data_IF_238073556811
#
_entry.id   IF_238073556811
#
_cell.length_a   1.000
_cell.length_b   1.000
_cell.length_c   1.000
_cell.angle_alpha   90.00
_cell.angle_beta   90.00
_cell.angle_gamma   90.00
#
_symmetry.space_group_name_H-M   'P 1'
#
loop_
_entity.id
_entity.type
_entity.pdbx_description
1 polymer ?
#
# COMPACT_ATOMS: atom_id res chain seq x y z
N UNK A 1 -24.60 5.68 -2.84
CA UNK A 1 -23.69 4.42 -2.56
C UNK A 1 -22.54 3.88 -3.96
N UNK A 2 -21.62 3.86 -3.39
CA UNK A 2 -20.82 3.34 -4.40
C UNK A 2 -21.14 2.32 -5.42
N UNK A 3 -21.48 0.88 -4.45
CA UNK A 3 -22.18 -0.02 -5.79
C UNK A 3 -23.16 0.62 -6.81
N UNK A 4 -24.01 1.58 -5.82
CA UNK A 4 -25.53 2.12 -7.24
C UNK A 4 -24.53 2.97 -8.19
N UNK A 5 -23.25 3.62 -8.29
CA UNK A 5 -22.77 4.82 -8.79
C UNK A 5 -21.96 3.72 -9.93
N UNK A 6 -21.52 2.42 -9.64
CA UNK A 6 -20.94 1.54 -10.06
C UNK A 6 -21.91 0.25 -11.05
N UNK A 7 -23.18 0.39 -10.73
CA UNK A 7 -23.92 -0.67 -11.23
C UNK A 7 -24.83 0.23 -12.98
N UNK A 8 -24.80 1.94 -12.71
CA UNK A 8 -25.22 2.65 -13.75
C UNK A 8 -26.74 2.76 -13.85
N UNK A 9 -27.24 2.28 -12.56
CA UNK A 9 -28.77 2.25 -12.75
C UNK A 9 -29.37 3.39 -12.46
N UNK A 10 -29.02 4.59 -12.71
CA UNK A 10 -30.09 5.74 -12.65
C UNK A 10 -29.66 6.37 -13.64
N UNK A 11 -28.06 6.88 -13.51
CA UNK A 11 -27.72 7.94 -14.24
C UNK A 11 -26.20 6.89 -15.10
N UNK A 12 -25.79 6.69 -16.39
CA UNK A 12 -24.78 6.30 -16.23
C UNK A 12 -23.45 7.37 -16.31
N UNK A 13 -22.47 6.80 -15.68
CA UNK A 13 -21.28 7.50 -15.59
C UNK A 13 -21.06 8.05 -16.68
N UNK A 14 -20.35 9.76 -16.68
CA UNK A 14 -20.30 10.63 -18.21
C UNK A 14 -18.97 9.92 -18.81
N UNK A 15 -18.62 9.19 -19.83
CA UNK A 15 -17.51 8.97 -20.17
C UNK A 15 -16.22 9.69 -19.86
N UNK A 16 -16.60 10.46 -19.79
CA UNK A 16 -15.26 11.82 -19.35
C UNK A 16 -14.73 12.04 -18.09
N UNK A 17 -15.56 10.79 -16.89
CA UNK A 17 -15.24 10.81 -15.69
C UNK A 17 -14.51 9.62 -15.68
N UNK A 18 -13.47 9.33 -14.56
CA UNK A 18 -12.71 7.67 -14.16
C UNK A 18 -13.08 8.32 -12.99
N UNK A 19 -13.28 6.89 -12.03
CA UNK A 19 -13.86 6.74 -10.92
C UNK A 19 -12.38 5.53 -10.49
N UNK A 20 -11.94 6.50 -8.64
CA UNK A 20 -11.08 5.99 -8.61
C UNK A 20 -11.53 5.60 -6.78
N UNK A 21 -11.19 4.36 -6.50
CA UNK A 21 -11.87 4.19 -5.31
C UNK A 21 -10.24 3.32 -4.35
N UNK A 22 -9.91 3.68 -3.16
CA UNK A 22 -9.04 2.94 -2.59
C UNK A 22 -9.72 2.24 -1.12
N UNK A 23 -9.08 1.77 -0.78
CA UNK A 23 -9.78 0.24 0.49
C UNK A 23 -7.83 -0.08 1.25
N UNK A 24 -8.35 -0.02 2.41
CA UNK A 24 -6.94 -0.65 3.28
C UNK A 24 -7.62 -2.33 4.08
N UNK A 25 -8.00 -2.60 2.96
CA UNK A 25 -8.43 -4.34 2.90
C UNK A 25 -7.39 -4.23 2.19
N UNK A 26 -6.18 -5.35 3.14
CA UNK A 26 -5.41 -6.22 2.14
C UNK A 26 -5.77 -6.59 1.07
N UNK A 27 -6.40 -7.47 0.98
CA UNK A 27 -7.00 -8.62 0.05
C UNK A 27 -8.13 -8.99 0.27
N UNK A 28 -9.34 -8.58 -0.74
CA UNK A 28 -10.50 -9.16 -0.71
C UNK A 28 -10.25 -11.09 -0.65
N UNK A 29 -9.77 -11.43 -0.87
CA UNK A 29 -8.74 -12.80 -1.69
C UNK A 29 -8.53 -13.38 0.25
N UNK A 30 -7.43 -12.63 1.22
CA UNK A 30 -7.36 -13.06 2.44
C UNK A 30 -8.43 -13.13 3.07
N UNK A 31 -9.44 -12.25 3.02
CA UNK A 31 -10.69 -11.89 3.90
C UNK A 31 -11.65 -12.58 4.04
N UNK A 32 -11.58 -13.38 2.99
CA UNK A 32 -12.54 -14.61 2.34
C UNK A 32 -11.92 -15.46 3.20
N UNK A 33 -11.13 -15.88 3.14
CA UNK A 33 -10.71 -16.84 4.48
C UNK A 33 -11.16 -16.58 5.84
N UNK A 34 -11.22 -15.69 6.30
CA UNK A 34 -11.37 -14.96 7.49
C UNK A 34 -12.93 -14.99 7.46
N UNK A 35 -13.62 -15.02 6.32
CA UNK A 35 -15.12 -14.64 6.80
C UNK A 35 -15.63 -16.08 6.62
N UNK A 36 -15.27 -16.74 6.29
CA UNK A 36 -15.74 -17.92 5.86
C UNK A 36 -15.91 -18.82 7.79
N UNK A 37 -15.45 -17.93 8.97
CA UNK A 37 -15.95 -18.36 10.27
C UNK A 37 -16.98 -17.65 10.26
N UNK A 38 -17.45 -16.74 9.59
CA UNK A 38 -18.45 -15.93 10.32
C UNK A 38 -19.91 -16.66 9.44
N UNK A 39 -21.14 -16.22 10.32
CA UNK A 39 -22.80 -16.77 9.67
C UNK A 39 -22.64 -15.97 8.73
N UNK A 40 -22.21 -14.89 8.23
CA UNK A 40 -22.73 -14.25 7.02
C UNK A 40 -21.58 -13.97 6.03
N UNK A 41 -20.35 -14.68 6.10
CA UNK A 41 -19.40 -14.85 5.38
C UNK A 41 -19.37 -14.80 3.90
N UNK A 42 -20.52 -15.38 3.33
CA UNK A 42 -21.08 -16.18 1.82
C UNK A 42 -21.45 -14.60 1.26
N UNK A 43 -22.60 -13.81 1.56
CA UNK A 43 -23.13 -12.51 1.25
C UNK A 43 -21.86 -11.58 1.32
N UNK A 44 -21.50 -11.79 2.51
CA UNK A 44 -19.96 -10.52 2.20
C UNK A 44 -19.02 -10.86 1.43
N UNK A 45 -18.75 -11.96 0.92
CA UNK A 45 -17.63 -12.61 0.33
C UNK A 45 -18.23 -11.98 -1.22
N UNK A 46 -19.36 -12.47 -1.31
CA UNK A 46 -19.99 -12.00 -2.86
C UNK A 46 -20.49 -10.62 -3.08
N UNK A 47 -20.30 -9.62 -2.46
CA UNK A 47 -20.26 -8.24 -2.25
C UNK A 47 -19.09 -7.32 -2.36
N UNK A 48 -17.77 -8.10 -1.80
CA UNK A 48 -17.01 -7.55 -2.24
C UNK A 48 -16.24 -8.03 -3.36
N UNK A 49 -16.85 -9.28 -3.76
CA UNK A 49 -15.84 -10.15 -5.07
C UNK A 49 -16.79 -9.05 -6.17
N UNK A 50 -18.33 -8.51 -5.85
CA UNK A 50 -18.91 -8.01 -7.12
C UNK A 50 -18.69 -6.50 -7.08
N UNK A 51 -18.00 -6.09 -5.85
CA UNK A 51 -17.17 -4.13 -5.97
C UNK A 51 -15.81 -4.45 -6.84
N UNK A 52 -15.39 -5.51 -6.49
CA UNK A 52 -14.19 -6.10 -7.18
C UNK A 52 -14.28 -5.72 -9.08
N UNK A 53 -15.01 -6.71 -8.96
CA UNK A 53 -15.41 -6.75 -10.82
C UNK A 53 -15.64 -5.66 -11.25
N UNK A 54 -16.72 -4.84 -10.72
CA UNK A 54 -17.00 -2.87 -11.12
C UNK A 54 -15.74 -2.38 -11.40
N UNK A 55 -14.44 -2.65 -11.20
CA UNK A 55 -13.12 -1.74 -11.62
C UNK A 55 -12.46 -2.65 -12.58
N UNK A 56 -12.14 -1.71 -14.07
CA UNK A 56 -11.43 -2.72 -15.04
C UNK A 56 -10.20 -2.63 -14.29
N UNK A 57 -9.63 -2.06 -13.33
CA UNK A 57 -8.03 -2.23 -12.77
C UNK A 57 -8.04 -2.44 -11.30
N UNK A 58 -7.33 -3.35 -10.53
CA UNK A 58 -7.19 -2.49 -9.33
C UNK A 58 -5.84 -3.06 -9.20
N UNK A 59 -5.45 -2.03 -8.40
CA UNK A 59 -3.82 -2.14 -8.35
C UNK A 59 -3.85 -2.70 -6.33
N UNK A 60 -2.97 -3.52 -6.31
CA UNK A 60 -2.63 -3.96 -5.01
C UNK A 60 -1.60 -3.50 -4.32
N UNK A 61 -1.34 -2.90 -3.08
CA UNK A 61 -0.38 -2.50 -2.52
C UNK A 61 0.05 -3.05 -1.34
N UNK A 62 0.79 -3.85 -1.71
CA UNK A 62 1.74 -5.03 -0.49
C UNK A 62 2.80 -4.37 0.44
N UNK A 63 2.48 -5.17 1.73
CA UNK A 63 3.91 -4.10 2.81
C UNK A 63 5.32 -4.23 1.95
N UNK A 64 5.94 -3.93 1.75
CA UNK A 64 7.17 -4.55 1.62
C UNK A 64 7.84 -5.67 2.07
N UNK A 65 8.12 -6.01 1.86
CA UNK A 65 9.80 -7.57 2.82
C UNK A 65 10.76 -6.17 2.77
N UNK A 66 11.77 -7.21 3.69
CA UNK A 66 12.94 -6.24 3.90
C UNK A 66 13.92 -5.83 2.68
N UNK A 67 14.30 -6.96 1.97
CA UNK A 67 14.53 -6.58 0.62
C UNK A 67 14.35 -5.31 -0.26
N UNK A 68 12.23 -5.97 -0.40
CA UNK A 68 12.00 -4.65 -0.96
C UNK A 68 12.25 -2.74 -0.46
N UNK A 69 12.31 -3.31 0.73
CA UNK A 69 12.37 -1.70 1.72
C UNK A 69 13.98 -1.20 1.34
N UNK A 70 14.69 -1.44 1.53
CA UNK A 70 16.25 -1.73 0.94
C UNK A 70 16.65 -1.20 0.08
N UNK A 71 15.40 -1.75 -1.16
CA UNK A 71 15.53 -1.43 -2.58
C UNK A 71 14.54 0.52 -2.24
N UNK A 72 13.93 0.82 -1.31
CA UNK A 72 13.22 1.57 -1.45
C UNK A 72 14.40 2.94 -0.93
N UNK A 73 14.74 2.28 0.04
CA UNK A 73 15.91 3.27 0.60
C UNK A 73 16.91 3.55 -0.21
N UNK A 74 17.37 2.66 -0.76
CA UNK A 74 18.29 2.93 -1.84
C UNK A 74 18.08 4.03 -3.20
N UNK A 75 16.69 3.72 -3.61
CA UNK A 75 16.33 4.87 -4.81
C UNK A 75 16.06 6.05 -4.15
N UNK A 76 15.50 6.20 -2.71
CA UNK A 76 15.75 7.87 -1.66
C UNK A 76 16.88 8.48 -1.90
N UNK A 77 17.77 7.42 -1.32
CA UNK A 77 19.22 7.99 -1.66
C UNK A 77 20.12 8.70 -2.90
N UNK A 78 19.25 7.80 -3.79
CA UNK A 78 19.74 8.24 -5.01
C UNK A 78 18.73 9.11 -5.46
N UNK A 79 17.67 9.35 -5.37
CA UNK A 79 16.60 10.17 -5.55
C UNK A 79 16.93 12.02 -5.25
N UNK A 80 17.57 11.97 -3.57
CA UNK A 80 18.09 12.97 -3.28
C UNK A 80 19.15 13.23 -3.45
N UNK A 81 20.57 12.64 -4.14
CA UNK A 81 21.53 12.58 -4.64
C UNK A 81 22.74 12.79 -3.17
N UNK A 82 22.39 11.52 -2.23
CA UNK A 82 23.15 11.24 -0.89
C UNK A 82 24.36 10.95 -1.31
N UNK A 83 25.02 10.94 -0.75
CA UNK A 83 26.88 10.30 -0.84
C UNK A 83 26.90 10.27 0.11
N UNK A 84 26.36 8.66 0.76
CA UNK A 84 26.44 7.79 1.59
C UNK A 84 26.78 6.39 1.49
N UNK A 85 27.71 5.81 1.94
CA UNK A 85 27.83 4.41 1.88
C UNK A 85 26.60 3.57 1.68
N UNK A 86 25.85 2.96 0.88
CA UNK A 86 25.12 2.00 1.04
C UNK A 86 25.05 0.91 1.55
N UNK A 87 25.98 0.34 2.15
CA UNK A 87 25.95 -0.54 3.27
C UNK A 87 25.91 -0.07 4.36
N UNK A 88 25.99 1.00 4.82
CA UNK A 88 26.00 2.40 6.32
C UNK A 88 24.43 1.60 6.40
N UNK A 89 23.82 2.70 5.62
CA UNK A 89 22.29 3.13 5.22
C UNK A 89 21.79 1.71 6.03
N UNK A 90 21.89 0.97 4.73
CA UNK A 90 21.48 -0.59 5.02
C UNK A 90 20.85 -0.96 6.48
N UNK A 91 22.60 -1.01 7.34
CA UNK A 91 22.48 -1.27 8.49
C UNK A 91 21.69 -0.46 9.21
N UNK A 92 21.97 1.23 8.86
CA UNK A 92 20.96 2.15 10.06
C UNK A 92 19.33 1.47 9.63
N UNK A 93 19.08 1.74 8.27
CA UNK A 93 17.48 1.22 8.02
C UNK A 93 17.26 0.12 8.52
N UNK A 94 18.04 -1.20 8.88
CA UNK A 94 17.44 -2.47 9.48
C UNK A 94 17.11 -2.06 10.95
N UNK A 95 18.16 -1.57 11.57
CA UNK A 95 18.05 -0.99 12.76
C UNK A 95 16.73 0.56 13.13
N UNK A 96 16.48 1.07 12.38
CA UNK A 96 14.97 2.34 12.02
C UNK A 96 14.22 0.98 12.23
N UNK A 97 13.99 0.10 11.26
CA UNK A 97 12.93 -0.80 11.05
C UNK A 97 12.22 -1.35 12.35
N UNK A 98 13.30 -2.16 12.97
CA UNK A 98 13.21 -2.82 14.56
C UNK A 98 12.40 -1.54 15.25
N UNK A 99 13.20 -0.94 15.63
CA UNK A 99 12.56 0.45 16.70
C UNK A 99 11.32 1.05 15.97
N UNK A 100 10.65 1.03 14.65
CA UNK A 100 9.43 1.82 14.49
C UNK A 100 8.94 0.97 13.49
N UNK A 101 8.64 -0.47 13.99
CA UNK A 101 8.08 -1.19 13.58
C UNK A 101 6.96 -1.32 11.81
N UNK A 102 8.25 -0.82 10.88
CA UNK A 102 7.41 -0.44 9.76
C UNK A 102 8.55 -0.70 8.40
N UNK A 103 8.13 -1.15 7.36
CA UNK A 103 8.99 -1.54 6.06
C UNK A 103 8.18 -0.76 5.30
N UNK A 104 7.13 0.46 5.22
CA UNK A 104 6.48 0.88 4.43
C UNK A 104 6.98 2.17 3.45
N UNK A 105 6.64 2.41 2.30
CA UNK A 105 7.71 3.55 1.62
C UNK A 105 7.50 5.20 2.65
N UNK A 106 6.73 5.12 3.84
CA UNK A 106 6.62 6.39 4.40
C UNK A 106 7.95 5.93 5.34
N UNK A 107 7.62 4.60 6.04
CA UNK A 107 9.05 4.66 7.13
C UNK A 107 10.19 4.70 6.35
N UNK A 108 10.41 4.42 5.47
CA UNK A 108 11.24 4.71 4.41
C UNK A 108 11.65 6.29 4.47
N UNK A 109 10.70 6.88 4.39
CA UNK A 109 10.78 8.23 4.19
C UNK A 109 11.46 9.18 4.78
N UNK A 110 10.60 8.69 6.38
CA UNK A 110 11.00 8.87 7.47
C UNK A 110 12.80 8.42 8.11
N UNK A 111 13.02 7.41 7.46
CA UNK A 111 13.88 6.95 8.14
C UNK A 111 15.25 7.96 7.13
N UNK A 112 15.22 8.76 5.55
CA UNK A 112 15.76 8.72 5.26
C UNK A 112 15.86 10.63 5.87
N UNK A 113 14.88 11.07 6.17
CA UNK A 113 14.68 12.10 6.70
C UNK A 113 15.47 12.39 7.90
N UNK A 114 15.31 11.35 8.82
CA UNK A 114 16.33 11.33 9.88
C UNK A 114 17.61 10.82 9.96
N UNK A 115 17.95 10.88 8.63
CA UNK A 115 19.20 9.93 8.28
C UNK A 115 19.94 11.38 7.89
N UNK A 116 18.92 11.98 7.14
CA UNK A 116 19.57 13.34 6.74
C UNK A 116 19.89 14.08 7.36
N UNK A 117 18.98 14.76 8.54
CA UNK A 117 19.28 15.45 9.85
C UNK A 117 20.28 14.76 10.48
N UNK A 118 20.47 13.95 10.48
CA UNK A 118 21.69 13.43 11.63
C UNK A 118 23.18 13.88 10.81
N UNK A 119 23.28 13.49 9.44
CA UNK A 119 24.53 13.96 9.29
C UNK A 119 25.12 15.03 9.14
N UNK A 120 23.44 16.17 8.43
CA UNK A 120 23.77 17.24 8.60
C UNK A 120 24.31 18.33 9.82
N UNK A 121 24.51 17.95 10.94
CA UNK A 121 24.82 17.98 12.56
C UNK A 121 26.20 18.05 12.65
#
# INVERSE_FOLDING_TARGET
ALKTILEGRVENKPDNIIIYATTNRRHLIVEKFADREEINSKDTMEEKLSLSDRFGITISFFTPDQKEFLKIIDGLVDLRGLDIDKEYVHREALKWEKWHNGRSPRSATQFIDWLEGYLSK
#
